data_IF_739446036907
#
_entry.id   IF_739446036907
#
_cell.length_a   1.000
_cell.length_b   1.000
_cell.length_c   1.000
_cell.angle_alpha   90.00
_cell.angle_beta   90.00
_cell.angle_gamma   90.00
#
_symmetry.space_group_name_H-M   'P 1'
#
loop_
_entity.id
_entity.type
_entity.pdbx_description
1 polymer ?
#
# COMPACT_ATOMS: atom_id res chain seq x y z
N UNK A 1 50.93 -1.10 -58.70
CA UNK A 1 50.62 -1.82 -58.46
C UNK A 1 50.01 -1.98 -57.18
N UNK A 2 48.78 -1.68 -56.56
CA UNK A 2 48.10 -1.29 -55.80
C UNK A 2 47.80 -2.32 -54.68
N UNK A 3 48.69 -2.29 -53.45
CA UNK A 3 48.40 -3.22 -51.93
C UNK A 3 46.99 -1.90 -51.14
N UNK A 4 46.24 -2.14 -50.92
CA UNK A 4 44.91 -2.12 -50.68
C UNK A 4 44.93 -1.92 -49.13
N UNK A 5 45.17 -1.16 -48.29
CA UNK A 5 44.78 -1.37 -46.92
C UNK A 5 43.59 -1.81 -46.01
N UNK A 6 43.50 -3.24 -45.82
CA UNK A 6 42.78 -3.96 -45.20
C UNK A 6 42.03 -3.21 -43.54
N UNK A 7 40.46 -2.99 -44.20
CA UNK A 7 39.98 -2.27 -42.66
C UNK A 7 38.89 -2.80 -42.37
N UNK A 8 39.21 -4.47 -41.97
CA UNK A 8 38.29 -5.70 -41.72
C UNK A 8 38.80 -6.01 -40.33
N UNK A 9 39.32 -5.34 -39.18
CA UNK A 9 39.43 -6.20 -38.05
C UNK A 9 38.25 -4.75 -37.24
N UNK A 10 37.94 -3.82 -37.47
CA UNK A 10 37.60 -2.45 -36.54
C UNK A 10 35.94 -2.93 -35.53
N UNK A 11 34.98 -3.47 -35.94
CA UNK A 11 33.99 -4.02 -36.21
C UNK A 11 33.75 -4.40 -34.49
N UNK A 12 34.11 -5.70 -34.29
CA UNK A 12 34.70 -6.62 -33.38
C UNK A 12 34.66 -6.17 -32.23
N UNK A 13 35.91 -5.33 -32.43
CA UNK A 13 36.54 -4.54 -30.88
C UNK A 13 35.31 -3.37 -30.27
N UNK A 14 35.36 -2.72 -30.78
CA UNK A 14 33.93 -1.35 -30.29
C UNK A 14 32.31 -2.11 -29.92
N UNK A 15 32.26 -3.43 -30.66
CA UNK A 15 30.61 -4.47 -30.30
C UNK A 15 31.15 -4.75 -28.90
N UNK A 16 32.09 -5.32 -28.48
CA UNK A 16 32.26 -6.12 -26.93
C UNK A 16 32.93 -4.90 -25.84
N UNK A 17 33.68 -3.39 -26.09
CA UNK A 17 33.81 -2.44 -25.50
C UNK A 17 32.30 -1.88 -25.23
N UNK A 18 30.67 -1.39 -26.32
CA UNK A 18 29.35 -1.18 -25.51
C UNK A 18 29.06 -2.40 -24.80
N UNK A 19 29.07 -3.62 -24.95
CA UNK A 19 28.33 -4.43 -24.08
C UNK A 19 28.91 -4.35 -22.45
N UNK A 20 30.72 -4.27 -22.44
CA UNK A 20 30.80 -3.93 -20.97
C UNK A 20 30.28 -2.74 -20.50
N UNK A 21 29.74 -1.64 -20.95
CA UNK A 21 29.76 -0.75 -20.53
C UNK A 21 28.18 -0.43 -20.04
N UNK A 22 27.45 -1.00 -20.68
CA UNK A 22 25.93 -1.63 -20.52
C UNK A 22 25.88 -2.09 -19.18
N UNK A 23 26.70 -3.22 -18.84
CA UNK A 23 26.64 -4.20 -17.74
C UNK A 23 27.36 -3.48 -16.39
N UNK A 24 28.48 -2.65 -16.55
CA UNK A 24 28.78 -1.82 -15.81
C UNK A 24 27.96 -0.61 -15.54
N UNK A 25 26.85 0.17 -16.26
CA UNK A 25 25.56 0.83 -15.93
C UNK A 25 24.65 0.13 -15.32
N UNK A 26 24.12 -1.18 -15.31
CA UNK A 26 23.28 -2.00 -14.65
C UNK A 26 23.84 -2.58 -13.51
N UNK A 27 25.59 -2.68 -12.75
CA UNK A 27 26.02 -2.77 -11.56
C UNK A 27 26.11 -1.62 -11.04
N UNK A 28 26.26 -0.05 -11.80
CA UNK A 28 26.28 1.15 -10.65
C UNK A 28 24.79 1.48 -10.43
N UNK A 29 23.61 1.32 -11.40
CA UNK A 29 22.59 1.69 -11.24
C UNK A 29 22.17 0.66 -10.41
N UNK A 30 22.25 0.42 -9.07
CA UNK A 30 21.71 -1.18 -8.72
C UNK A 30 20.10 -1.06 -8.78
N UNK A 31 19.86 -2.32 -8.77
CA UNK A 31 18.71 -2.18 -9.40
C UNK A 31 17.34 -1.67 -8.27
N UNK A 32 17.28 0.09 -9.19
CA UNK A 32 16.14 0.51 -8.82
C UNK A 32 15.06 -0.91 -7.96
N UNK A 33 15.12 -0.67 -6.24
CA UNK A 33 14.09 -1.57 -5.73
C UNK A 33 12.80 -1.55 -6.11
N UNK A 34 12.02 -1.85 -7.22
CA UNK A 34 10.53 -1.66 -6.93
C UNK A 34 10.18 -1.35 -5.52
N UNK A 35 10.03 -0.19 -5.01
CA UNK A 35 9.30 0.22 -4.36
C UNK A 35 8.47 -1.06 -3.23
N UNK A 36 8.81 -1.24 -2.45
CA UNK A 36 7.91 -2.30 -1.47
C UNK A 36 6.30 -1.63 -1.85
N UNK A 37 5.68 -2.47 -2.68
CA UNK A 37 3.85 -1.70 -2.82
C UNK A 37 3.83 -2.02 -1.70
N UNK A 38 2.94 -0.71 -1.19
CA UNK A 38 2.35 -0.77 0.40
C UNK A 38 0.99 -1.97 0.04
N UNK A 39 0.45 -2.39 1.19
CA UNK A 39 -0.44 -3.21 1.68
C UNK A 39 -1.27 -1.64 1.36
N UNK A 40 -2.52 -1.42 0.65
CA UNK A 40 -3.57 -0.41 1.02
C UNK A 40 -4.86 -1.75 1.86
N UNK A 41 -5.17 -1.27 2.74
CA UNK A 41 -6.14 -2.18 3.67
C UNK A 41 -7.84 -1.14 3.50
N UNK A 42 -8.75 -1.37 2.79
CA UNK A 42 -10.22 -0.63 2.66
C UNK A 42 -10.97 -1.23 3.78
N UNK A 43 -11.83 0.12 4.68
CA UNK A 43 -12.47 -0.98 5.66
C UNK A 43 -14.15 0.06 6.12
N UNK A 44 -15.09 -0.38 5.21
CA UNK A 44 -16.76 0.28 5.01
C UNK A 44 -17.35 0.30 6.15
N UNK A 45 -18.00 1.17 6.86
CA UNK A 45 -19.07 0.36 8.01
C UNK A 45 -19.91 1.07 7.97
N UNK A 46 -21.32 0.31 8.65
CA UNK A 46 -22.29 0.86 8.42
C UNK A 46 -23.34 0.40 9.70
N UNK A 47 -23.56 1.22 10.45
CA UNK A 47 -24.34 1.47 11.49
C UNK A 47 -25.78 1.43 11.56
N UNK A 48 -26.15 0.89 13.04
CA UNK A 48 -27.51 0.78 13.16
C UNK A 48 -28.42 2.12 13.18
N UNK A 49 -27.39 2.91 13.84
CA UNK A 49 -27.89 4.62 14.95
C UNK A 49 -26.63 5.07 14.13
N UNK A 50 -26.97 5.44 13.67
CA UNK A 50 -26.10 6.95 12.58
C UNK A 50 -25.61 8.07 13.74
N UNK A 51 -25.73 8.21 15.13
CA UNK A 51 -25.54 8.92 15.84
C UNK A 51 -24.04 8.93 16.19
N UNK A 52 -23.34 7.62 15.81
CA UNK A 52 -22.53 6.78 16.74
C UNK A 52 -20.89 7.10 15.54
N UNK A 53 -21.67 7.67 14.57
CA UNK A 53 -20.30 7.78 13.44
C UNK A 53 -19.45 9.07 13.34
N UNK A 54 -19.58 9.81 14.19
CA UNK A 54 -18.82 10.54 14.74
C UNK A 54 -17.39 9.96 15.89
N UNK A 55 -18.05 9.11 16.64
CA UNK A 55 -17.04 8.38 17.50
C UNK A 55 -16.39 7.25 17.11
N UNK A 56 -17.18 6.74 16.07
CA UNK A 56 -16.16 5.39 15.09
C UNK A 56 -15.72 6.60 14.44
N UNK A 57 -15.62 7.56 13.44
CA UNK A 57 -14.79 7.87 12.56
C UNK A 57 -13.37 8.86 13.33
N UNK A 58 -13.87 9.22 14.70
CA UNK A 58 -12.40 9.38 15.61
C UNK A 58 -12.31 8.26 15.95
N UNK A 59 -12.50 7.30 16.22
CA UNK A 59 -11.68 6.34 16.98
C UNK A 59 -10.93 5.74 15.44
N UNK A 60 -11.45 5.49 14.36
CA UNK A 60 -10.56 5.11 13.25
C UNK A 60 -9.71 5.46 12.54
N UNK A 61 -9.81 7.02 12.93
CA UNK A 61 -8.67 8.12 12.33
C UNK A 61 -7.62 7.78 13.13
N UNK A 62 -7.64 7.54 14.57
CA UNK A 62 -6.93 7.81 15.57
C UNK A 62 -6.10 6.83 15.64
N UNK A 63 -6.16 5.43 14.92
CA UNK A 63 -5.46 4.03 14.84
C UNK A 63 -3.98 4.63 14.16
N UNK A 64 -3.89 5.55 13.34
CA UNK A 64 -2.44 6.15 12.63
C UNK A 64 -1.43 6.06 13.56
N UNK A 65 -1.98 6.49 14.62
CA UNK A 65 -1.14 7.40 16.10
C UNK A 65 -0.75 5.99 17.29
N UNK A 66 -2.41 5.58 17.42
CA UNK A 66 -2.27 4.34 18.41
C UNK A 66 -1.79 3.15 18.42
N UNK A 67 -1.80 2.55 16.80
CA UNK A 67 -1.22 1.56 16.61
C UNK A 67 0.23 1.44 16.26
N UNK A 68 1.28 1.25 17.00
CA UNK A 68 2.84 1.54 17.36
C UNK A 68 3.57 0.12 17.60
N UNK A 69 4.30 -0.22 16.99
CA UNK A 69 5.34 -1.38 16.37
C UNK A 69 6.38 -0.48 17.49
N UNK A 70 7.15 -1.22 18.68
CA UNK A 70 8.52 -0.69 19.13
C UNK A 70 8.38 0.95 19.92
N UNK A 71 7.20 1.03 19.73
CA UNK A 71 7.01 2.24 20.04
C UNK A 71 7.19 3.45 19.19
N UNK A 72 6.70 3.81 18.36
CA UNK A 72 6.40 3.78 16.61
C UNK A 72 5.43 3.82 16.24
N UNK A 73 4.22 4.89 15.61
CA UNK A 73 3.39 4.62 14.43
C UNK A 73 4.16 3.95 13.28
N UNK A 74 3.20 2.38 13.11
CA UNK A 74 3.76 1.30 11.50
C UNK A 74 2.55 2.07 10.24
N UNK A 75 1.23 2.89 10.85
CA UNK A 75 0.47 2.70 9.40
C UNK A 75 0.86 3.61 9.31
N UNK A 76 1.29 3.67 7.56
CA UNK A 76 1.80 5.09 6.89
C UNK A 76 0.96 6.21 6.60
N UNK A 77 -0.76 6.03 6.30
CA UNK A 77 -1.41 6.50 6.40
C UNK A 77 -2.89 6.09 6.45
N UNK A 78 -3.53 7.20 7.21
CA UNK A 78 -5.26 6.73 7.01
C UNK A 78 -5.78 7.89 7.01
N UNK A 79 -6.94 7.60 5.91
CA UNK A 79 -7.93 8.79 5.17
C UNK A 79 -9.15 7.86 5.08
N UNK A 80 -9.95 8.91 5.36
CA UNK A 80 -11.28 8.58 5.19
C UNK A 80 -12.79 9.60 5.07
N UNK A 81 -13.77 8.92 4.87
CA UNK A 81 -14.84 9.83 4.62
C UNK A 81 -16.27 9.39 4.47
N UNK A 82 -17.05 10.20 4.34
CA UNK A 82 -18.79 9.64 4.08
C UNK A 82 -18.76 9.17 2.63
N UNK A 83 -19.28 8.18 2.67
CA UNK A 83 -20.03 7.45 1.33
C UNK A 83 -20.91 8.67 0.12
N UNK A 84 -20.33 8.74 -0.26
CA UNK A 84 -21.36 10.02 -1.43
C UNK A 84 -21.26 9.37 -3.01
N UNK A 85 -21.12 8.17 -3.70
CA UNK A 85 -21.12 7.64 -4.54
C UNK A 85 -22.57 7.27 -5.02
N UNK A 86 -23.02 8.40 -5.99
CA UNK A 86 -24.36 7.61 -6.46
C UNK A 86 -24.83 6.81 -6.96
N UNK A 87 -24.43 5.95 -7.28
CA UNK A 87 -24.02 4.48 -8.13
C UNK A 87 -25.49 3.51 -7.56
N UNK A 88 -25.65 3.81 -6.28
CA UNK A 88 -26.96 2.55 -5.67
C UNK A 88 -25.69 1.34 -5.33
N UNK A 89 -24.52 0.81 -5.61
CA UNK A 89 -23.63 -0.20 -5.33
C UNK A 89 -23.04 -0.37 -3.98
N UNK A 90 -22.92 0.80 -2.78
CA UNK A 90 -22.12 1.04 -1.73
C UNK A 90 -22.42 -0.15 -0.50
N UNK A 91 -23.54 -1.01 -1.02
CA UNK A 91 -24.20 -1.93 0.10
C UNK A 91 -24.73 -1.08 1.20
N UNK A 92 -24.94 0.18 1.29
CA UNK A 92 -25.48 0.78 2.25
C UNK A 92 -24.40 1.01 3.61
N UNK A 93 -23.62 1.07 3.03
CA UNK A 93 -22.19 1.83 3.92
C UNK A 93 -22.66 3.04 3.89
N UNK A 94 -21.51 3.69 5.06
CA UNK A 94 -22.00 5.10 5.58
C UNK A 94 -20.78 5.78 5.46
N UNK A 95 -19.59 5.20 6.02
CA UNK A 95 -18.00 5.39 5.72
C UNK A 95 -17.09 4.61 5.49
N UNK A 96 -16.40 5.18 4.93
CA UNK A 96 -14.99 3.85 4.27
C UNK A 96 -13.96 5.02 4.38
N UNK A 97 -12.86 4.26 4.72
CA UNK A 97 -11.40 4.70 5.33
C UNK A 97 -10.80 3.65 4.18
N UNK A 98 -9.66 4.00 4.42
CA UNK A 98 -8.32 3.42 3.61
C UNK A 98 -7.20 3.96 4.39
N UNK A 99 -6.29 2.58 4.60
CA UNK A 99 -5.14 2.43 5.35
C UNK A 99 -3.69 2.33 4.62
N UNK A 100 -2.91 2.66 4.82
CA UNK A 100 -1.71 2.11 4.14
C UNK A 100 -0.57 1.35 4.98
N UNK A 101 -0.27 0.25 4.54
CA UNK A 101 0.74 -0.32 4.83
C UNK A 101 2.04 -0.49 4.75
N UNK A 102 3.40 -0.28 4.90
CA UNK A 102 4.84 -1.02 4.51
C UNK A 102 4.88 -2.05 3.41
N UNK A 103 4.37 -2.83 4.44
CA UNK A 103 4.13 -4.57 3.80
C UNK A 103 3.21 -5.62 4.49
N UNK A 104 2.54 -6.36 4.26
CA UNK A 104 2.29 -7.11 4.34
C UNK A 104 1.96 -7.97 5.72
N UNK A 105 3.26 -7.99 6.37
CA UNK A 105 3.42 -8.19 8.03
C UNK A 105 3.08 -7.32 8.94
N UNK A 106 3.11 -5.92 8.30
CA UNK A 106 2.63 -4.94 9.26
C UNK A 106 1.12 -4.79 9.02
N UNK A 107 0.39 -5.28 8.19
CA UNK A 107 -1.09 -5.06 7.87
C UNK A 107 -1.11 -6.43 9.05
N UNK A 108 -0.74 -7.53 8.49
CA UNK A 108 -1.23 -8.92 9.60
C UNK A 108 -1.28 -8.53 11.17
N UNK A 109 0.18 -7.59 11.14
CA UNK A 109 0.34 -7.97 12.60
C UNK A 109 -1.07 -6.50 13.52
N UNK A 110 -1.04 -5.58 12.38
CA UNK A 110 -2.84 -4.89 12.79
C UNK A 110 -3.63 -5.56 12.62
N UNK A 111 -4.33 -6.50 11.87
CA UNK A 111 -5.63 -7.32 11.69
C UNK A 111 -5.92 -7.81 13.00
N UNK A 112 -4.11 -8.93 13.62
CA UNK A 112 -4.37 -10.08 14.23
C UNK A 112 -4.46 -9.72 15.85
N UNK A 113 -2.59 -8.67 15.55
CA UNK A 113 -2.42 -8.75 16.92
C UNK A 113 -2.15 -7.12 18.00
N UNK A 114 -2.39 -6.57 17.14
CA UNK A 114 -2.52 -4.54 17.53
C UNK A 114 -3.60 -4.99 18.75
N UNK A 115 -2.96 -4.26 19.73
CA UNK A 115 -3.80 -4.08 21.30
C UNK A 115 -4.97 -3.10 20.80
N UNK A 116 -4.12 -2.22 20.13
CA UNK A 116 -5.22 -0.77 19.82
C UNK A 116 -6.15 -1.27 18.93
N UNK A 117 -5.71 -1.50 17.71
CA UNK A 117 -7.37 -2.27 16.96
C UNK A 117 -7.91 -3.52 17.35
N UNK A 118 -7.48 -4.15 18.25
CA UNK A 118 -8.44 -4.86 19.09
C UNK A 118 -9.30 -4.04 20.07
N UNK A 119 -8.47 -3.46 20.98
CA UNK A 119 -9.59 -2.43 21.56
C UNK A 119 -10.43 -1.98 20.96
N UNK A 120 -10.06 -1.27 19.38
CA UNK A 120 -11.26 -0.10 18.90
C UNK A 120 -12.52 -1.64 18.36
N UNK A 121 -11.98 -2.51 18.22
CA UNK A 121 -12.69 -3.57 17.08
C UNK A 121 -13.82 -3.97 18.23
N UNK A 122 -13.06 -3.96 19.56
CA UNK A 122 -14.12 -4.14 21.16
C UNK A 122 -15.28 -2.90 21.15
N UNK A 123 -14.47 -1.52 20.67
CA UNK A 123 -15.64 -0.43 20.88
C UNK A 123 -16.70 -0.48 20.01
N UNK A 124 -16.33 -0.65 19.10
CA UNK A 124 -17.44 -0.37 17.75
C UNK A 124 -18.44 -1.58 17.69
N UNK A 125 -17.81 -3.13 18.44
CA UNK A 125 -19.02 -3.88 18.82
C UNK A 125 -20.14 -3.78 19.82
N UNK A 126 -19.73 -2.50 20.28
CA UNK A 126 -20.91 -2.20 21.46
C UNK A 126 -21.72 -0.88 20.44
N UNK A 127 -21.49 -0.51 19.32
CA UNK A 127 -22.07 0.66 18.76
C UNK A 127 -23.16 0.28 17.17
N UNK A 128 -23.51 -1.37 17.79
CA UNK A 128 -24.78 -1.36 16.86
C UNK A 128 -24.46 -1.40 15.35
N UNK A 129 -22.56 -2.06 14.82
CA UNK A 129 -22.74 -2.15 13.49
C UNK A 129 -23.12 -3.18 12.91
N UNK A 130 -24.00 -2.88 11.90
CA UNK A 130 -24.86 -3.83 10.96
C UNK A 130 -24.24 -4.13 9.61
N UNK A 131 -23.51 -3.70 9.62
CA UNK A 131 -21.95 -3.76 8.19
C UNK A 131 -21.04 -3.41 8.46
N UNK A 132 -19.96 -4.71 7.62
CA UNK A 132 -18.32 -4.23 8.20
C UNK A 132 -18.35 -4.92 5.77
N UNK A 133 -17.63 -4.16 5.27
CA UNK A 133 -16.79 -4.38 4.11
C UNK A 133 -15.45 -3.82 4.27
N UNK A 134 -14.70 -5.23 4.39
CA UNK A 134 -12.90 -5.11 4.57
C UNK A 134 -12.14 -6.00 2.69
N UNK A 135 -11.23 -4.79 2.18
CA UNK A 135 -11.08 -5.17 1.08
C UNK A 135 -9.22 -4.91 1.01
N UNK A 136 -8.88 -5.64 1.06
CA UNK A 136 -7.27 -5.71 1.07
C UNK A 136 -6.84 -5.61 -0.15
N UNK A 137 -5.76 -4.61 -0.67
CA UNK A 137 -5.24 -4.99 -2.33
C UNK A 137 -3.22 -4.30 -2.05
N UNK A 138 -2.90 -4.69 -3.08
CA UNK A 138 -1.63 -4.40 -3.55
C UNK A 138 -1.69 -3.94 -4.85
N UNK A 139 -1.30 -2.26 -4.71
CA UNK A 139 -1.26 -1.44 -6.23
C UNK A 139 -0.89 -2.34 -7.68
N UNK A 140 -1.40 -2.47 -8.67
CA UNK A 140 -0.91 -3.16 -9.50
C UNK A 140 -0.99 -4.75 -10.15
N UNK A 141 -1.50 -5.20 -8.43
CA UNK A 141 -1.70 -6.97 -8.96
C UNK A 141 -3.51 -6.95 -9.08
N UNK A 142 -3.76 -8.14 -9.96
CA UNK A 142 -5.10 -8.32 -10.40
C UNK A 142 -5.26 -9.59 -10.51
#
# INVERSE_FOLDING_TARGET
MNSRWDYRTQPLALALAALALVAFGYLLHGFASVPAMGLLHIVAFKLADARHLPSLTSDMLALKERCTLKGKPYIRSVVGGKQSSPEGKDGGMQVVFLLEFENQADADYYIFDDPAHTAFKDAIGALGVEGVTVLDFVPGVF
#
